data_IF_429356375982
#
_entry.id   IF_429356375982
#
_cell.length_a   1.000
_cell.length_b   1.000
_cell.length_c   1.000
_cell.angle_alpha   90.00
_cell.angle_beta   90.00
_cell.angle_gamma   90.00
#
_symmetry.space_group_name_H-M   'P 1'
#
loop_
_entity.id
_entity.type
_entity.pdbx_description
1 polymer ?
#
# COMPACT_ATOMS: atom_id res chain seq x y z
N UNK A 1 -7.98 25.70 8.14
CA UNK A 1 -7.87 25.07 6.76
C UNK A 1 -9.07 25.31 6.78
N UNK A 2 -9.59 25.17 4.76
CA UNK A 2 -10.48 24.82 3.78
C UNK A 2 -10.72 23.86 4.29
N UNK A 3 -12.55 23.72 4.10
CA UNK A 3 -12.88 22.73 4.18
C UNK A 3 -12.68 21.72 2.90
N UNK A 4 -12.40 22.41 1.94
CA UNK A 4 -11.53 21.03 0.63
C UNK A 4 -10.39 20.83 0.75
N UNK A 5 -9.83 21.74 1.64
CA UNK A 5 -8.32 20.87 1.87
C UNK A 5 -8.39 19.76 2.71
N UNK A 6 -9.64 19.71 3.77
CA UNK A 6 -9.59 18.65 4.90
C UNK A 6 -10.33 17.36 3.64
N UNK A 7 -10.97 17.38 3.65
CA UNK A 7 -12.17 16.93 2.21
C UNK A 7 -11.08 16.30 1.20
N UNK A 8 -10.00 16.61 0.99
CA UNK A 8 -9.14 16.37 -0.21
C UNK A 8 -8.23 15.60 0.39
N UNK A 9 -7.23 15.87 2.11
CA UNK A 9 -6.67 14.72 2.35
C UNK A 9 -7.35 13.96 2.84
N UNK A 10 -8.40 13.97 3.52
CA UNK A 10 -9.34 12.30 4.00
C UNK A 10 -9.46 11.35 3.01
N UNK A 11 -9.54 12.26 1.38
CA UNK A 11 -10.30 11.33 0.63
C UNK A 11 -8.69 10.60 0.19
N UNK A 12 -7.19 11.42 -0.12
CA UNK A 12 -6.19 10.58 -0.30
C UNK A 12 -6.21 9.57 0.58
N UNK A 13 -6.28 10.01 1.87
CA UNK A 13 -5.77 8.53 3.11
C UNK A 13 -6.43 7.56 2.96
N UNK A 14 -7.97 7.66 2.61
CA UNK A 14 -8.81 6.75 2.63
C UNK A 14 -8.59 5.47 1.25
N UNK A 15 -7.99 6.55 0.37
CA UNK A 15 -7.81 6.03 -0.62
C UNK A 15 -6.23 5.13 -0.99
N UNK A 16 -5.80 5.50 -0.13
CA UNK A 16 -4.23 4.62 0.14
C UNK A 16 -4.82 3.77 1.05
N UNK A 17 -5.45 3.54 1.86
CA UNK A 17 -5.52 2.22 3.07
C UNK A 17 -6.82 1.06 1.70
N UNK A 18 -7.91 1.69 1.40
CA UNK A 18 -8.13 0.81 -0.04
C UNK A 18 -7.25 0.19 -0.42
N UNK A 19 -6.24 1.06 -1.51
CA UNK A 19 -5.52 0.47 -1.99
C UNK A 19 -4.86 -0.81 -1.11
N UNK A 20 -4.02 0.08 -0.29
CA UNK A 20 -3.00 -1.18 0.71
C UNK A 20 -3.78 -2.15 0.94
N UNK A 21 -5.25 -2.54 1.43
CA UNK A 21 -6.10 -3.54 1.43
C UNK A 21 -6.04 -4.60 0.47
N UNK A 22 -6.50 -4.09 -0.57
CA UNK A 22 -6.41 -4.31 -1.57
C UNK A 22 -5.41 -5.17 -2.42
N UNK A 23 -4.36 -4.94 -2.43
CA UNK A 23 -3.18 -5.36 -2.54
C UNK A 23 -3.53 -6.46 -1.82
N UNK A 24 -2.65 -6.25 -0.19
CA UNK A 24 -2.73 -7.55 0.59
C UNK A 24 -3.88 -8.56 -0.05
N UNK A 25 -5.55 -8.22 -0.27
CA UNK A 25 -6.60 -9.36 -0.56
C UNK A 25 -5.94 -10.26 -1.90
N UNK A 26 -5.39 -8.97 -2.96
CA UNK A 26 -4.79 -9.63 -4.04
C UNK A 26 -3.71 -10.98 -3.88
N UNK A 27 -2.17 -10.48 -3.15
CA UNK A 27 -1.21 -10.70 -3.15
C UNK A 27 -1.47 -12.54 -2.17
N UNK A 28 -2.30 -12.40 -0.54
CA UNK A 28 -1.96 -13.51 0.10
C UNK A 28 -2.84 -14.97 -0.41
N UNK A 29 -3.91 -14.47 -0.86
CA UNK A 29 -4.50 -15.91 -1.84
C UNK A 29 -3.92 -16.37 -3.08
N UNK A 30 -3.09 -15.95 -4.21
CA UNK A 30 -2.10 -15.77 -4.36
C UNK A 30 -0.21 -16.95 -4.46
N UNK A 31 -0.46 -16.70 -3.33
CA UNK A 31 1.09 -17.52 -2.68
C UNK A 31 0.73 -18.80 -2.69
N UNK A 32 2.00 -19.56 -3.18
CA UNK A 32 1.69 -21.10 -3.05
C UNK A 32 1.53 -21.36 -1.68
N UNK A 33 2.44 -20.81 -0.51
CA UNK A 33 2.65 -20.74 1.18
C UNK A 33 0.96 -21.61 1.68
N UNK A 34 -0.07 -19.79 0.87
CA UNK A 34 -1.44 -19.76 1.26
C UNK A 34 -2.22 -21.48 0.83
N UNK A 35 -2.36 -21.48 -0.47
CA UNK A 35 -2.54 -22.44 -1.22
C UNK A 35 -2.38 -24.12 -0.32
N UNK A 36 -1.08 -24.08 0.23
CA UNK A 36 -0.86 -25.15 0.72
C UNK A 36 -1.20 -25.32 2.35
N UNK A 37 -1.39 -24.46 2.82
CA UNK A 37 -2.35 -23.99 4.04
C UNK A 37 -3.63 -24.18 4.54
N UNK A 38 -4.31 -23.67 3.16
CA UNK A 38 -5.55 -24.05 2.65
C UNK A 38 -6.14 -25.59 2.16
N UNK A 39 -5.90 -26.52 2.22
CA UNK A 39 -5.60 -27.68 1.46
C UNK A 39 -6.14 -27.62 0.08
N UNK A 40 -5.35 -26.78 -0.52
CA UNK A 40 -5.43 -26.85 -2.05
C UNK A 40 -6.29 -25.00 -2.63
N UNK A 41 -6.13 -24.82 -3.85
CA UNK A 41 -6.66 -23.30 -4.60
C UNK A 41 -8.19 -23.55 -4.48
N UNK A 42 -8.83 -22.79 -3.16
CA UNK A 42 -10.37 -22.51 -3.50
C UNK A 42 -10.73 -21.84 -4.64
N UNK A 43 -11.64 -22.05 -5.46
CA UNK A 43 -12.34 -21.01 -6.79
C UNK A 43 -12.61 -19.58 -5.94
N UNK A 44 -13.49 -19.16 -4.75
CA UNK A 44 -13.62 -18.72 -3.78
C UNK A 44 -12.68 -17.58 -3.84
N UNK A 45 -11.60 -17.95 -3.26
CA UNK A 45 -10.19 -17.49 -3.12
C UNK A 45 -9.43 -16.66 -4.44
N UNK A 46 -9.37 -17.49 -5.99
CA UNK A 46 -8.97 -16.87 -6.64
C UNK A 46 -10.39 -15.82 -7.59
N UNK A 47 -11.51 -15.65 -6.79
CA UNK A 47 -12.08 -14.42 -7.33
C UNK A 47 -12.20 -13.54 -6.44
N UNK A 48 -11.97 -14.04 -5.22
CA UNK A 48 -11.59 -12.62 -4.62
C UNK A 48 -10.07 -12.17 -4.17
N UNK A 49 -9.62 -12.79 -4.98
CA UNK A 49 -7.47 -12.14 -5.51
C UNK A 49 -7.71 -11.08 -6.66
N UNK A 50 -8.80 -11.99 -7.06
CA UNK A 50 -8.63 -11.04 -8.80
C UNK A 50 -9.68 -9.76 -8.45
N UNK A 51 -10.69 -9.81 -7.68
CA UNK A 51 -11.10 -8.55 -7.11
C UNK A 51 -10.21 -7.82 -6.19
N UNK A 52 -9.74 -7.75 -6.14
CA UNK A 52 -8.23 -7.74 -4.87
C UNK A 52 -7.80 -6.81 -6.19
N UNK A 53 -6.99 -7.56 -7.26
CA UNK A 53 -6.64 -6.72 -8.03
C UNK A 53 -6.60 -5.50 -9.05
N UNK A 54 -8.65 -6.10 -9.55
CA UNK A 54 -9.04 -5.04 -9.70
C UNK A 54 -9.76 -3.59 -9.67
N UNK A 55 -9.91 -4.02 -8.03
CA UNK A 55 -9.68 -2.42 -7.41
C UNK A 55 -8.32 -2.24 -7.12
N UNK A 56 -7.43 -2.51 -7.03
CA UNK A 56 -5.93 -2.27 -6.38
C UNK A 56 -5.28 -1.74 -7.80
N UNK A 57 -5.71 -2.23 -9.47
CA UNK A 57 -5.26 -1.28 -10.08
C UNK A 57 -6.07 -0.53 -10.73
N UNK A 58 -7.61 -0.20 -10.46
CA UNK A 58 -8.43 0.78 -10.53
C UNK A 58 -7.94 1.76 -9.93
N UNK A 59 -7.56 2.02 -8.68
CA UNK A 59 -6.97 2.81 -7.57
C UNK A 59 -5.81 3.35 -7.97
N UNK A 60 -4.67 2.63 -8.62
CA UNK A 60 -3.86 3.05 -9.03
C UNK A 60 -4.02 3.95 -10.10
N UNK A 61 -4.39 3.50 -11.29
CA UNK A 61 -5.12 4.16 -12.49
C UNK A 61 -5.52 5.81 -11.96
N UNK A 62 -6.56 5.71 -11.35
CA UNK A 62 -7.58 6.86 -10.77
C UNK A 62 -6.07 7.77 -9.65
N UNK A 63 -5.40 7.49 -8.92
CA UNK A 63 -4.39 8.06 -8.77
C UNK A 63 -3.48 8.74 -9.27
N UNK A 64 -2.93 7.71 -10.45
CA UNK A 64 -1.82 8.60 -11.38
C UNK A 64 -2.62 9.37 -12.36
N UNK A 65 -4.06 9.11 -12.43
CA UNK A 65 -4.60 10.47 -13.58
C UNK A 65 -5.34 11.91 -12.86
N UNK A 66 -5.70 11.46 -11.99
CA UNK A 66 -6.03 12.67 -11.38
C UNK A 66 -5.04 13.31 -10.56
N UNK A 67 -3.51 12.56 -9.95
CA UNK A 67 -2.82 13.87 -9.92
C UNK A 67 -2.01 13.90 -10.75
N UNK A 68 -1.48 14.05 -11.89
CA UNK A 68 -1.68 14.90 -13.37
C UNK A 68 -3.07 15.61 -13.59
N UNK A 69 -3.78 15.32 -13.51
CA UNK A 69 -4.86 16.47 -13.66
C UNK A 69 -5.38 17.09 -12.43
N UNK A 70 -5.01 17.32 -11.40
CA UNK A 70 -5.03 17.94 -10.04
C UNK A 70 -3.97 19.05 -10.23
N UNK A 71 -2.90 18.66 -10.58
CA UNK A 71 -1.59 19.27 -10.44
C UNK A 71 -2.11 20.27 -11.69
N UNK A 72 -2.15 20.08 -12.60
CA UNK A 72 -2.25 20.88 -13.46
C UNK A 72 -3.66 21.94 -13.90
N UNK A 73 -4.28 22.01 -12.85
CA UNK A 73 -5.78 23.19 -12.20
C UNK A 73 -5.17 23.46 -11.10
N UNK A 74 -4.74 23.30 -10.01
CA UNK A 74 -4.47 23.89 -9.24
C UNK A 74 -3.12 24.94 -9.10
N UNK A 75 -4.09 26.36 -8.25
CA UNK A 75 -3.40 27.72 -8.46
C UNK A 75 -2.01 27.26 -7.64
N UNK A 76 -0.98 28.02 -8.11
CA UNK A 76 0.08 27.96 -7.16
C UNK A 76 -0.05 27.98 -5.52
N UNK A 77 -0.81 28.98 -5.61
CA UNK A 77 -1.55 28.58 -3.42
C UNK A 77 -2.05 27.56 -3.54
N UNK A 78 -2.61 26.79 -3.89
CA UNK A 78 -2.97 25.30 -3.35
C UNK A 78 -2.34 24.19 -3.78
N UNK A 79 -0.76 24.26 -4.52
CA UNK A 79 -0.25 23.30 -5.00
C UNK A 79 1.01 23.24 -3.70
N UNK A 80 0.82 24.98 -3.35
CA UNK A 80 1.86 24.99 -2.11
C UNK A 80 1.00 24.87 -0.89
N UNK A 81 -0.03 24.87 -0.53
CA UNK A 81 -0.89 24.30 0.68
C UNK A 81 -0.92 22.42 0.68
N UNK A 82 -0.71 21.66 -0.44
CA UNK A 82 -1.12 20.64 -0.51
C UNK A 82 0.39 19.84 -0.34
N UNK A 83 1.82 20.79 -0.53
CA UNK A 83 3.19 20.74 -0.55
C UNK A 83 4.21 21.01 0.73
N UNK A 84 2.82 21.03 1.93
CA UNK A 84 3.29 21.53 3.18
C UNK A 84 4.36 20.66 3.35
N UNK A 85 5.53 21.14 4.23
CA UNK A 85 6.66 20.43 5.21
C UNK A 85 6.11 19.16 5.80
N UNK A 86 5.41 19.04 6.74
CA UNK A 86 4.12 18.61 7.06
C UNK A 86 4.30 17.04 6.39
N UNK A 87 3.35 17.34 4.95
CA UNK A 87 3.16 16.27 4.21
C UNK A 87 4.89 15.80 3.55
N UNK A 88 5.57 16.46 3.26
CA UNK A 88 6.49 15.99 3.01
C UNK A 88 7.62 14.91 3.73
N UNK A 89 7.34 15.43 4.86
CA UNK A 89 7.88 14.52 6.50
C UNK A 89 7.53 13.31 6.62
N UNK A 90 5.60 13.37 6.69
CA UNK A 90 5.14 12.36 6.51
C UNK A 90 5.46 11.44 5.30
N UNK A 91 5.44 11.62 3.76
CA UNK A 91 6.21 10.46 3.09
C UNK A 91 7.40 10.21 3.67
N UNK A 92 8.28 11.02 3.92
CA UNK A 92 9.35 10.91 3.97
C UNK A 92 9.37 9.33 5.47
N UNK A 93 8.82 9.91 6.61
CA UNK A 93 8.49 8.99 7.95
C UNK A 93 8.09 7.47 7.35
N UNK A 94 6.95 7.56 6.35
CA UNK A 94 6.05 6.10 5.93
C UNK A 94 7.28 5.55 4.77
N UNK A 95 8.02 6.21 3.53
CA UNK A 95 8.85 5.18 3.13
C UNK A 95 10.31 4.70 4.03
N UNK A 96 10.88 5.44 4.89
CA UNK A 96 11.53 5.41 6.03
C UNK A 96 10.82 3.40 6.60
N UNK A 97 9.94 3.75 7.00
CA UNK A 97 9.19 2.59 7.58
C UNK A 97 8.84 1.58 6.35
N UNK A 98 8.28 2.18 5.67
CA UNK A 98 8.11 0.72 4.56
C UNK A 98 10.20 0.11 4.20
N UNK A 99 10.67 0.99 4.20
CA UNK A 99 12.12 0.09 3.86
C UNK A 99 12.37 -0.51 5.36
N UNK A 100 12.02 -0.35 6.81
CA UNK A 100 12.18 -1.30 7.31
C UNK A 100 12.08 -2.19 8.02
N UNK A 101 10.58 -2.47 7.53
CA UNK A 101 9.66 -3.50 7.50
C UNK A 101 10.30 -4.07 6.26
N UNK A 102 10.09 -3.65 5.17
CA UNK A 102 10.98 -5.12 3.95
C UNK A 102 12.07 -5.86 4.77
N UNK A 103 13.28 -4.75 4.85
CA UNK A 103 14.46 -5.35 6.03
C UNK A 103 14.35 -6.16 6.55
N UNK A 104 13.04 -6.21 7.72
CA UNK A 104 12.75 -6.83 8.77
C UNK A 104 12.22 -8.24 7.92
N UNK A 105 11.55 -7.90 7.53
CA UNK A 105 10.65 -8.81 6.53
C UNK A 105 11.61 -9.89 6.25
N UNK A 106 12.16 -9.41 5.46
CA UNK A 106 13.53 -9.90 4.67
C UNK A 106 14.29 -10.71 5.62
N UNK A 107 14.96 -10.47 6.12
CA UNK A 107 15.48 -11.13 7.70
C UNK A 107 14.82 -12.03 8.78
N UNK A 108 13.78 -11.79 8.28
CA UNK A 108 12.83 -12.90 9.34
C UNK A 108 12.89 -14.14 8.14
N UNK A 109 12.10 -13.83 6.96
CA UNK A 109 12.26 -14.66 5.95
C UNK A 109 13.30 -15.30 5.93
N UNK A 110 14.40 -14.85 5.79
CA UNK A 110 15.72 -15.25 5.34
C UNK A 110 16.52 -16.42 6.81
N UNK A 111 15.53 -16.14 7.63
CA UNK A 111 15.59 -16.97 9.20
C UNK A 111 15.01 -18.00 9.06
N UNK A 112 13.77 -17.71 8.74
CA UNK A 112 12.89 -18.76 8.79
C UNK A 112 13.44 -19.75 7.55
N UNK A 113 13.62 -19.63 6.32
CA UNK A 113 14.09 -20.36 5.53
C UNK A 113 14.83 -21.29 5.73
N UNK A 114 15.91 -20.95 6.80
CA UNK A 114 16.86 -22.16 7.14
C UNK A 114 16.01 -23.54 8.26
N UNK A 115 14.93 -23.11 8.45
CA UNK A 115 14.35 -24.42 9.26
C UNK A 115 12.92 -24.85 8.22
N UNK A 116 12.67 -24.34 7.79
CA UNK A 116 10.94 -24.45 6.58
C UNK A 116 11.51 -24.18 5.34
N UNK A 117 11.24 -24.77 3.89
CA UNK A 117 11.95 -24.10 2.78
C UNK A 117 11.03 -23.42 2.39
N UNK A 118 10.74 -22.74 2.06
CA UNK A 118 10.27 -21.67 1.88
C UNK A 118 10.54 -21.06 0.28
N UNK A 119 9.34 -21.00 -0.71
CA UNK A 119 9.72 -20.87 -2.24
C UNK A 119 10.17 -19.37 -2.11
N UNK A 120 10.95 -19.29 -3.47
CA UNK A 120 11.42 -17.70 -3.66
C UNK A 120 10.70 -16.87 -4.25
N UNK A 121 9.49 -17.68 -4.58
CA UNK A 121 8.19 -16.88 -5.32
C UNK A 121 7.48 -16.19 -3.97
N UNK A 122 6.97 -17.20 -2.84
CA UNK A 122 6.66 -16.33 -1.45
C UNK A 122 7.50 -15.39 -0.85
N UNK A 123 8.61 -15.76 -0.49
CA UNK A 123 9.41 -14.70 0.17
C UNK A 123 9.41 -13.69 -0.84
N UNK A 124 9.54 -13.61 -2.09
CA UNK A 124 9.94 -11.91 -2.72
C UNK A 124 8.53 -11.82 -2.55
N UNK A 125 7.19 -12.27 -2.65
CA UNK A 125 5.95 -11.46 -2.79
C UNK A 125 5.77 -11.09 -1.34
N UNK A 126 6.00 -11.33 0.10
CA UNK A 126 5.92 -11.61 1.21
C UNK A 126 6.80 -10.00 1.55
N UNK A 127 7.94 -9.89 1.04
CA UNK A 127 8.82 -9.05 0.94
C UNK A 127 8.51 -7.12 0.64
N UNK A 128 7.55 -8.14 -1.22
CA UNK A 128 6.90 -6.42 -1.44
C UNK A 128 5.73 -6.29 -1.16
N UNK A 129 5.19 -7.03 -0.51
CA UNK A 129 3.98 -6.58 0.81
C UNK A 129 4.07 -6.17 1.87
N UNK A 130 5.28 -5.98 2.31
CA UNK A 130 5.79 -5.20 3.20
C UNK A 130 6.02 -4.02 2.62
N UNK A 131 6.72 -3.74 1.60
CA UNK A 131 7.53 -2.53 0.74
C UNK A 131 6.21 -1.65 0.49
N UNK A 132 5.02 -2.54 0.32
CA UNK A 132 4.23 -1.76 -0.17
C UNK A 132 3.09 -1.19 0.65
N UNK A 133 2.31 -2.05 1.54
CA UNK A 133 1.31 -2.25 2.03
C UNK A 133 1.33 -1.14 3.68
N UNK A 134 2.92 -1.89 4.09
CA UNK A 134 3.06 -0.28 5.32
C UNK A 134 3.38 0.87 4.77
N UNK A 135 4.23 0.96 3.52
CA UNK A 135 4.28 2.70 3.66
C UNK A 135 2.94 3.17 3.51
N UNK A 136 2.00 2.45 2.40
CA UNK A 136 0.83 3.29 2.11
C UNK A 136 0.04 3.37 3.53
N UNK A 137 -0.22 2.74 4.91
CA UNK A 137 -0.41 2.47 5.68
C UNK A 137 0.28 3.42 6.67
N UNK A 138 1.28 3.58 6.79
CA UNK A 138 2.19 4.40 7.41
C UNK A 138 1.67 5.85 6.97
N UNK A 139 2.09 6.18 5.82
CA UNK A 139 1.13 7.84 5.34
C UNK A 139 -0.03 8.10 5.65
N UNK A 140 -0.92 7.06 6.09
CA UNK A 140 -2.69 7.28 5.82
C UNK A 140 -2.59 7.45 7.69
N UNK A 141 -2.35 6.76 7.93
CA UNK A 141 -1.97 6.81 9.71
C UNK A 141 -1.53 8.21 10.00
N UNK A 142 -0.42 8.42 9.43
CA UNK A 142 0.39 9.81 9.96
C UNK A 142 -0.26 10.95 9.60
N UNK A 143 -0.66 10.31 8.16
CA UNK A 143 -2.25 12.06 8.11
C UNK A 143 -2.78 12.30 8.83
N UNK A 144 -3.48 10.98 9.50
CA UNK A 144 -4.95 11.11 10.43
C UNK A 144 -4.28 11.72 11.56
N UNK A 145 -3.02 11.44 12.29
CA UNK A 145 -2.48 11.89 13.51
C UNK A 145 -2.08 13.56 13.53
N UNK A 146 -1.71 14.04 11.97
CA UNK A 146 -0.87 15.17 12.07
C UNK A 146 -2.04 16.00 11.40
N UNK A 147 -2.94 15.18 11.36
CA UNK A 147 -4.08 16.72 10.04
C UNK A 147 -4.86 17.40 11.23
#
# INVERSE_FOLDING_TARGET
>A
MSNDVERQSRRRRVLLMIMASSFLVWQIPSMDLFARLADGASPVARAVSLAGLLVWAAGLVFLLSKSRYLVRRASAQDRAALEDELVQANRARAFSAGYWAMLVAAGALFAANLYWPLSGGDIAQLVLMAGVAVPLYAFAILERVNA
#
